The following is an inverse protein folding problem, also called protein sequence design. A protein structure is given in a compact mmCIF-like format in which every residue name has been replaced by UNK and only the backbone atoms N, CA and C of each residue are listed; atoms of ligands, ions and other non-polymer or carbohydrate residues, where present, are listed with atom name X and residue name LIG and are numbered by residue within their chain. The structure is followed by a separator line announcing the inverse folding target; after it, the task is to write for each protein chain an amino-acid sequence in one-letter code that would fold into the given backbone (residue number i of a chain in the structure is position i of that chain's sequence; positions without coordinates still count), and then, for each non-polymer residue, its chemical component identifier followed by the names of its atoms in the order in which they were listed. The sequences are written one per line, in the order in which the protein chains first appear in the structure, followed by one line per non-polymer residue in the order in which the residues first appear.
data_IF_234836418004
#
_entry.id   IF_234836418004
#
_cell.length_a   1.000
_cell.length_b   1.000
_cell.length_c   1.000
_cell.angle_alpha   90.00
_cell.angle_beta   90.00
_cell.angle_gamma   90.00
#
_symmetry.space_group_name_H-M   'P 1'
#
loop_
_entity.id
_entity.type
_entity.pdbx_description
1 polymer ?
#
# COMPACT_ATOMS: atom_id res chain seq x y z
N UNK A 1 5.88 9.65 -9.60
CA UNK A 1 6.04 9.64 -11.42
C UNK A 1 6.66 8.76 -11.90
N UNK A 2 5.95 8.43 -12.97
CA UNK A 2 6.91 7.27 -13.60
C UNK A 2 8.12 7.28 -13.80
N UNK A 3 9.34 6.38 -13.75
CA UNK A 3 10.65 6.65 -14.06
C UNK A 3 11.10 6.50 -15.73
N UNK A 4 10.01 6.43 -16.56
CA UNK A 4 10.22 6.36 -18.05
C UNK A 4 8.62 6.57 -18.45
N UNK A 5 8.43 7.31 -19.61
CA UNK A 5 7.13 7.38 -20.19
C UNK A 5 6.96 6.16 -21.10
N UNK A 6 7.81 5.09 -21.44
CA UNK A 6 7.31 3.96 -22.45
C UNK A 6 5.67 3.24 -21.12
N UNK A 7 4.76 2.82 -22.65
CA UNK A 7 3.53 2.52 -22.00
C UNK A 7 3.91 0.84 -21.11
N UNK A 8 4.84 0.52 -20.79
CA UNK A 8 4.85 -0.79 -19.59
C UNK A 8 5.07 -0.46 -18.22
N UNK A 9 5.85 0.35 -18.53
CA UNK A 9 6.63 1.71 -16.81
C UNK A 9 5.78 2.41 -16.83
N UNK A 10 4.86 3.33 -17.41
CA UNK A 10 3.96 3.65 -16.90
C UNK A 10 2.29 2.70 -16.31
N UNK A 11 2.50 1.39 -17.09
CA UNK A 11 1.13 0.37 -16.00
C UNK A 11 1.96 0.22 -15.33
N UNK A 12 2.80 -0.26 -14.95
CA UNK A 12 3.64 -0.88 -13.63
C UNK A 12 3.84 0.18 -12.92
N UNK A 13 4.14 1.23 -12.90
CA UNK A 13 3.99 2.53 -11.89
C UNK A 13 2.38 2.72 -11.63
N UNK A 14 1.58 2.48 -12.40
CA UNK A 14 0.30 2.41 -12.10
C UNK A 14 -0.16 1.60 -11.00
N UNK A 15 -0.10 0.32 -11.41
CA UNK A 15 -0.12 -1.18 -10.12
C UNK A 15 0.91 -0.30 -8.84
N UNK A 16 1.74 -0.17 -9.24
CA UNK A 16 2.10 0.03 -7.81
C UNK A 16 1.48 0.75 -7.05
N UNK A 17 1.17 2.53 -7.39
CA UNK A 17 0.41 3.35 -6.58
C UNK A 17 -0.95 2.96 -6.67
N UNK A 18 -1.72 1.80 -7.21
CA UNK A 18 -2.66 1.35 -6.91
C UNK A 18 -2.81 0.09 -5.53
N UNK A 19 -1.99 -0.38 -5.51
CA UNK A 19 -1.40 -1.48 -4.27
C UNK A 19 -1.32 -0.80 -2.97
N UNK A 20 -0.41 0.54 -3.01
CA UNK A 20 0.07 1.47 -2.43
C UNK A 20 -0.89 2.33 -1.53
N UNK A 21 -2.33 2.66 -2.27
CA UNK A 21 -3.33 3.35 -1.64
C UNK A 21 -3.94 2.23 -1.49
N UNK A 22 -4.57 1.35 -2.01
CA UNK A 22 -4.84 -0.07 -1.39
C UNK A 22 -4.54 -0.51 0.26
N UNK A 23 -3.65 -0.57 0.59
CA UNK A 23 -2.88 -0.54 1.94
C UNK A 23 -3.32 0.53 2.69
N UNK A 24 -3.24 2.19 2.33
CA UNK A 24 -3.02 3.47 2.63
C UNK A 24 -4.37 3.33 3.38
N UNK A 25 -5.62 3.06 2.72
CA UNK A 25 -7.00 3.19 3.02
C UNK A 25 -7.33 1.80 3.90
N UNK A 26 -6.89 0.70 3.36
CA UNK A 26 -6.96 -0.30 4.49
C UNK A 26 -6.52 0.03 6.08
N UNK A 27 -5.34 0.67 6.21
CA UNK A 27 -4.97 1.05 7.19
C UNK A 27 -5.41 2.29 8.24
N UNK A 28 -6.00 3.46 6.69
CA UNK A 28 -6.74 4.43 7.15
C UNK A 28 -8.45 4.16 7.81
N UNK A 29 -8.88 3.26 7.26
CA UNK A 29 -9.97 2.11 8.24
C UNK A 29 -9.64 1.83 9.41
N UNK A 30 -8.59 1.41 9.12
CA UNK A 30 -8.06 0.59 10.74
C UNK A 30 -8.06 1.42 12.09
N UNK A 31 -7.41 2.27 11.34
CA UNK A 31 -7.27 3.50 12.31
C UNK A 31 -8.57 4.66 12.88
N UNK A 32 -9.26 4.57 11.78
CA UNK A 32 -10.30 5.19 12.42
C UNK A 32 -11.37 3.70 13.43
N UNK A 33 -11.31 2.65 13.18
CA UNK A 33 -11.85 1.71 13.98
C UNK A 33 -11.32 1.51 15.58
N UNK A 34 -10.13 1.69 15.17
CA UNK A 34 -9.06 1.76 16.17
C UNK A 34 -9.56 2.64 17.11
N UNK A 35 -9.76 4.07 16.63
CA UNK A 35 -9.98 5.07 17.52
C UNK A 35 -11.36 4.87 18.24
N UNK A 36 -12.47 4.42 17.30
CA UNK A 36 -13.89 4.51 18.17
C UNK A 36 -13.48 3.41 19.25
N UNK A 37 -12.79 2.12 19.15
CA UNK A 37 -12.84 1.26 19.94
C UNK A 37 -12.22 1.99 21.38
N UNK A 38 -11.14 2.78 21.10
CA UNK A 38 -10.64 4.01 22.16
C UNK A 38 -11.72 4.66 22.93
N UNK A 39 -12.52 5.78 22.21
CA UNK A 39 -13.46 6.28 22.20
C UNK A 39 -14.58 5.31 23.36
N UNK A 40 -14.79 4.26 22.98
CA UNK A 40 -15.61 3.27 23.55
C UNK A 40 -15.23 2.93 24.68
N UNK A 41 -14.02 2.46 25.21
CA UNK A 41 -13.41 2.26 26.46
C UNK A 41 -13.20 3.19 27.19
N UNK A 42 -12.65 4.93 26.82
CA UNK A 42 -13.05 5.97 27.64
C UNK A 42 -14.53 6.23 27.69
N UNK A 43 -15.57 6.19 27.15
CA UNK A 43 -16.82 6.34 27.81
C UNK A 43 -17.23 5.73 28.99
N UNK A 44 -16.98 4.03 28.32
CA UNK A 44 -17.22 2.73 29.78
C UNK A 44 -16.18 3.40 30.92
N UNK A 45 -14.82 3.93 30.83
CA UNK A 45 -14.29 4.25 31.85
C UNK A 45 -14.90 5.57 33.00
N UNK A 46 -14.99 6.17 31.93
CA UNK A 46 -15.69 7.72 32.48
C UNK A 46 -17.39 6.83 33.08
N UNK A 47 -18.20 6.56 32.32
CA UNK A 47 -19.72 6.31 33.06
C UNK A 47 -19.39 5.16 33.98
N UNK A 48 -17.81 4.08 34.49
CA UNK A 48 -18.01 3.29 35.70
C UNK A 48 -17.45 4.57 36.78
N UNK A 49 -16.83 5.32 36.65
CA UNK A 49 -16.08 6.37 37.42
C UNK A 49 -17.53 7.24 38.18
N UNK A 50 -18.22 7.77 37.21
CA UNK A 50 -19.72 8.40 37.70
C UNK A 50 -20.43 7.50 38.46
N UNK A 51 -20.68 6.53 37.83
CA UNK A 51 -21.57 5.55 38.83
C UNK A 51 -20.76 4.99 40.30
N UNK A 52 -19.68 4.87 40.21
CA UNK A 52 -18.97 4.77 41.42
C UNK A 52 -19.16 5.77 42.61
N UNK A 53 -18.91 7.20 41.66
CA UNK A 53 -19.02 8.35 43.20
C UNK A 53 -21.14 8.55 43.13
N UNK A 54 -21.73 8.09 42.18
CA UNK A 54 -22.81 8.14 43.02
C UNK A 54 -23.25 7.00 43.65
N UNK A 55 -22.77 6.00 43.68
CA UNK A 55 -22.74 4.95 44.73
C UNK A 55 -22.28 5.75 46.20
N UNK A 56 -20.99 6.20 46.28
CA UNK A 56 -20.45 6.93 47.62
C UNK A 56 -21.32 7.94 48.13
N UNK A 57 -22.40 8.47 46.92
CA UNK A 57 -23.10 9.50 47.09
C UNK A 57 -24.29 8.92 47.96
N UNK A 58 -24.61 7.98 47.18
CA UNK A 58 -26.33 7.01 47.61
C UNK A 58 -26.08 6.79 48.97
N UNK A 59 -25.15 5.86 49.54
CA UNK A 59 -24.49 5.97 50.94
C UNK A 59 -24.30 7.10 51.96
N UNK A 60 -23.94 8.11 51.73
CA UNK A 60 -23.95 9.00 52.43
C UNK A 60 -25.20 9.60 52.54
N UNK A 61 -26.47 9.16 51.99
CA UNK A 61 -27.70 9.99 51.71
C UNK A 61 -28.25 10.83 51.27
N UNK A 62 -27.45 11.47 50.34
CA UNK A 62 -27.68 12.19 49.13
C UNK A 62 -28.56 12.16 48.25
N UNK A 63 -29.29 13.35 48.03
CA UNK A 63 -30.17 12.96 46.77
C UNK A 63 -29.27 12.87 45.72
N UNK A 64 -29.40 11.86 44.46
CA UNK A 64 -28.59 11.56 43.07
C UNK A 64 -29.91 11.96 41.97
N UNK A 65 -29.18 12.92 41.15
CA UNK A 65 -30.43 12.73 39.77
C UNK A 65 -29.80 11.62 39.10
N UNK A 66 -30.79 11.52 37.95
CA UNK A 66 -30.84 10.45 37.17
C UNK A 66 -28.87 10.09 36.44
N UNK A 67 -28.96 9.13 36.01
CA UNK A 67 -27.56 8.60 35.17
C UNK A 67 -28.11 8.66 33.80
N UNK A 68 -27.24 9.52 33.54
CA UNK A 68 -26.60 10.11 31.90
C UNK A 68 -25.47 9.18 31.00
N UNK A 69 -25.44 8.30 30.37
CA UNK A 69 -24.39 7.54 30.47
C UNK A 69 -23.66 8.64 28.98
N UNK A 70 -22.49 7.82 29.00
CA UNK A 70 -21.79 9.29 27.97
C UNK A 70 -21.98 8.75 26.62
N UNK A 71 -21.54 9.63 25.75
CA UNK A 71 -21.51 9.79 24.27
C UNK A 71 -21.08 8.29 23.77
N UNK A 72 -22.33 7.99 22.48
CA UNK A 72 -21.81 6.69 21.99
C UNK A 72 -20.63 7.09 21.03
N UNK A 73 -19.87 6.12 20.66
CA UNK A 73 -17.88 6.14 19.69
C UNK A 73 -18.95 6.74 18.17
N UNK A 74 -17.84 7.32 18.08
CA UNK A 74 -18.09 8.39 16.55
C UNK A 74 -18.40 7.49 15.48
N UNK A 75 -19.31 8.29 14.31
CA UNK A 75 -19.83 6.91 13.48
C UNK A 75 -18.68 6.54 12.28
N UNK A 76 -18.64 5.69 12.01
CA UNK A 76 -17.36 5.26 11.21
C UNK A 76 -17.33 6.13 10.08
N UNK A 77 -16.42 5.97 9.54
CA UNK A 77 -15.94 6.74 8.30
C UNK A 77 -16.73 6.24 6.69
N UNK A 78 -16.84 6.32 5.64
CA UNK A 78 -16.98 5.75 4.77
C UNK A 78 -15.55 5.24 4.14
N UNK A 79 -15.11 3.43 4.17
CA UNK A 79 -14.47 3.04 3.06
C UNK A 79 -14.37 4.06 1.68
N UNK A 80 -12.80 3.99 1.46
CA UNK A 80 -11.97 4.45 0.13
C UNK A 80 -12.05 3.23 -0.34
N UNK A 81 -12.42 3.43 -2.18
CA UNK A 81 -11.98 2.25 -2.78
C UNK A 81 -11.21 2.72 -3.97
N UNK A 82 -10.45 2.01 -4.14
CA UNK A 82 -9.12 2.43 -5.37
C UNK A 82 -10.19 2.03 -6.46
N UNK A 83 -9.59 2.59 -7.49
CA UNK A 83 -10.50 2.46 -9.13
C UNK A 83 -9.95 0.91 -9.82
N UNK A 84 -10.48 0.72 -10.73
CA UNK A 84 -10.00 -0.80 -11.34
C UNK A 84 -8.80 -0.35 -11.72
N UNK A 85 -7.81 -1.43 -12.00
CA UNK A 85 -6.34 -1.29 -12.80
C UNK A 85 -6.74 -1.63 -14.30
N UNK A 86 -6.34 -0.64 -14.97
CA UNK A 86 -6.19 -0.61 -16.26
C UNK A 86 -5.88 -2.12 -16.85
N UNK A 87 -5.65 -2.63 -17.77
CA UNK A 87 -5.08 -3.47 -18.85
C UNK A 87 -3.90 -3.26 -19.12
N UNK A 88 -3.05 -4.61 -19.13
CA UNK A 88 -1.67 -4.14 -19.48
C UNK A 88 -1.49 -3.49 -21.29
N UNK A 89 -0.65 -2.68 -21.31
CA UNK A 89 -0.86 -2.29 -22.80
C UNK A 89 -0.50 -3.41 -23.85
N UNK A 90 -1.01 -3.49 -25.02
CA UNK A 90 -0.47 -4.56 -26.25
C UNK A 90 1.29 -4.11 -25.87
N UNK A 91 1.54 -5.03 -26.74
CA UNK A 91 2.53 -5.12 -27.18
C UNK A 91 2.98 -4.77 -28.75
N UNK A 92 3.56 -3.67 -28.90
CA UNK A 92 4.26 -2.84 -30.08
C UNK A 92 4.93 -4.17 -31.55
N UNK A 93 4.06 -4.55 -32.16
CA UNK A 93 4.40 -5.58 -33.13
C UNK A 93 5.52 -5.06 -34.10
N UNK A 94 4.84 -3.83 -34.48
CA UNK A 94 5.77 -3.30 -35.84
C UNK A 94 6.93 -2.54 -35.27
N UNK A 95 7.78 -2.85 -35.77
CA UNK A 95 9.46 -2.50 -35.71
C UNK A 95 9.72 -1.06 -35.27
N UNK A 96 8.93 0.14 -35.99
CA UNK A 96 9.24 1.16 -35.08
C UNK A 96 8.45 0.95 -33.89
N UNK A 97 7.37 0.46 -33.59
CA UNK A 97 6.27 0.45 -32.34
C UNK A 97 7.74 0.00 -31.31
N UNK A 98 7.97 -0.98 -31.71
CA UNK A 98 9.06 -1.94 -30.14
C UNK A 98 10.36 -0.59 -29.97
N UNK A 99 10.81 0.06 -31.31
CA UNK A 99 12.43 0.70 -31.45
C UNK A 99 12.30 1.83 -30.44
N UNK A 100 10.81 2.41 -30.56
CA UNK A 100 10.17 3.74 -30.11
C UNK A 100 9.86 3.36 -28.47
N UNK A 101 9.18 2.22 -28.01
CA UNK A 101 9.37 1.86 -26.81
C UNK A 101 10.20 1.94 -26.03
N UNK A 102 11.50 1.10 -26.83
CA UNK A 102 12.76 1.02 -26.39
C UNK A 102 13.44 2.23 -26.17
N UNK A 103 13.45 3.20 -27.28
CA UNK A 103 14.05 4.87 -26.58
C UNK A 103 13.65 5.48 -25.84
N UNK A 104 11.73 4.94 -25.72
CA UNK A 104 11.35 5.85 -24.37
C UNK A 104 11.85 5.07 -23.06
N UNK A 105 11.69 4.12 -22.81
CA UNK A 105 12.44 3.13 -21.90
C UNK A 105 14.22 3.82 -21.46
N UNK A 106 14.94 3.73 -22.36
CA UNK A 106 15.76 4.23 -22.06
C UNK A 106 16.63 5.31 -21.63
N UNK A 107 15.30 6.02 -22.43
CA UNK A 107 15.73 7.86 -21.53
C UNK A 107 15.31 8.02 -20.06
N UNK A 108 14.59 7.06 -20.03
CA UNK A 108 14.27 6.93 -18.29
C UNK A 108 15.14 7.32 -17.30
N UNK A 109 14.42 7.86 -16.18
CA UNK A 109 15.48 8.37 -15.60
C UNK A 109 15.67 6.46 -14.13
N UNK A 110 16.69 6.74 -13.70
CA UNK A 110 16.71 5.73 -12.41
C UNK A 110 16.06 5.62 -11.41
N UNK A 111 15.18 4.30 -11.26
CA UNK A 111 14.51 4.38 -10.36
C UNK A 111 14.96 4.33 -8.76
N UNK A 112 15.11 5.20 -8.25
CA UNK A 112 15.08 5.26 -7.08
C UNK A 112 14.13 5.00 -6.59
N UNK A 113 14.08 3.28 -5.57
CA UNK A 113 13.24 2.83 -4.79
C UNK A 113 12.67 4.00 -4.22
N UNK A 114 11.58 4.28 -4.23
CA UNK A 114 10.04 4.67 -3.40
C UNK A 114 10.40 4.15 -1.77
N UNK A 115 10.12 5.07 -0.98
CA UNK A 115 10.82 4.92 0.63
C UNK A 115 9.61 3.53 0.92
N UNK A 116 10.22 2.52 1.68
CA UNK A 116 9.47 1.59 1.90
C UNK A 116 8.56 1.50 3.05
N UNK A 117 7.64 1.25 2.72
CA UNK A 117 5.94 0.87 3.99
C UNK A 117 7.10 0.01 4.91
N UNK A 118 7.31 1.32 6.44
CA UNK A 118 8.18 1.05 7.73
C UNK A 118 7.24 -0.41 8.15
N UNK A 119 7.72 -1.26 7.88
CA UNK A 119 7.11 -2.41 8.29
C UNK A 119 7.66 -2.78 10.11
N UNK A 120 8.44 -2.06 10.40
CA UNK A 120 9.05 -1.99 11.83
C UNK A 120 8.05 -1.25 12.24
N UNK A 121 7.92 0.00 11.88
CA UNK A 121 6.84 0.99 12.36
C UNK A 121 5.13 0.17 12.81
N UNK A 122 4.59 -0.76 12.03
CA UNK A 122 3.68 -1.82 12.29
C UNK A 122 3.88 -2.49 13.25
N UNK A 123 5.29 -3.41 13.35
CA UNK A 123 5.29 -4.09 14.55
C UNK A 123 5.68 -3.48 15.36
N UNK A 124 5.93 -2.36 15.83
CA UNK A 124 6.11 -1.57 17.11
C UNK A 124 4.91 -1.24 17.58
N UNK A 125 3.85 -0.60 16.97
CA UNK A 125 2.47 -0.32 16.84
C UNK A 125 1.74 -1.77 17.62
N UNK A 126 1.53 -2.85 16.82
CA UNK A 126 1.05 -4.11 17.59
C UNK A 126 2.16 -4.50 18.89
N UNK A 127 3.23 -4.04 19.21
CA UNK A 127 3.87 -4.48 20.57
C UNK A 127 3.24 -3.63 21.80
N UNK A 128 2.82 -1.99 21.00
CA UNK A 128 2.20 -1.68 22.10
C UNK A 128 0.64 -1.45 22.57
N UNK A 129 0.46 -2.50 21.07
CA UNK A 129 -1.16 -2.23 21.19
C UNK A 129 -1.28 -3.48 22.56
N UNK A 130 -0.47 -4.98 21.99
CA UNK A 130 -0.48 -5.62 23.39
C UNK A 130 0.29 -5.51 24.67
N UNK A 131 0.98 -4.49 24.93
CA UNK A 131 1.13 -3.92 26.04
C UNK A 131 0.09 -3.37 26.64
N UNK A 132 -0.95 -2.40 26.07
CA UNK A 132 -1.98 -1.23 26.65
C UNK A 132 -2.94 -2.46 26.80
N UNK A 133 -3.00 -3.75 25.98
CA UNK A 133 -4.21 -4.97 26.44
C UNK A 133 -3.49 -5.89 27.70
N UNK A 134 -2.22 -6.10 27.95
CA UNK A 134 -2.20 -6.20 29.28
C UNK A 134 -2.64 -5.44 30.79
N UNK A 135 -1.76 -4.09 30.17
CA UNK A 135 -2.33 -2.86 31.00
C UNK A 135 -3.57 -3.04 31.35
N UNK A 136 -4.79 -3.23 30.54
CA UNK A 136 -6.09 -3.07 30.56
C UNK A 136 -6.13 -4.17 31.73
N UNK A 137 -5.87 -5.03 31.46
CA UNK A 137 -6.36 -6.38 32.29
C UNK A 137 -6.17 -6.46 33.67
N UNK A 138 -5.08 -5.86 33.85
CA UNK A 138 -4.29 -5.77 35.05
C UNK A 138 -4.79 -4.08 35.85
N UNK A 139 -5.85 -4.11 35.04
CA UNK A 139 -6.45 -2.25 35.88
C UNK A 139 -7.77 -2.46 35.91
N UNK A 140 -8.46 -2.95 35.32
CA UNK A 140 -10.04 -3.53 35.31
C UNK A 140 -10.35 -4.82 35.69
N UNK A 141 -11.18 -4.95 36.42
CA UNK A 141 -11.73 -6.60 36.15
C UNK A 141 -12.77 -6.95 35.45
N UNK A 142 -13.49 -5.72 34.68
CA UNK A 142 -14.21 -6.37 33.53
C UNK A 142 -13.36 -5.81 31.94
N UNK A 143 -12.11 -5.58 32.17
CA UNK A 143 -11.21 -5.22 30.64
C UNK A 143 -10.58 -6.36 30.08
N UNK A 144 -11.11 -7.17 30.19
CA UNK A 144 -11.05 -8.40 29.20
C UNK A 144 -11.66 -8.65 27.72
N UNK A 145 -12.82 -8.04 27.81
CA UNK A 145 -13.45 -7.56 26.38
C UNK A 145 -12.38 -6.14 25.83
N UNK A 146 -11.97 -5.40 26.03
CA UNK A 146 -11.60 -4.41 25.63
C UNK A 146 -10.42 -4.66 24.96
N UNK A 147 -9.23 -5.55 26.54
CA UNK A 147 -7.74 -5.85 26.07
C UNK A 147 -8.08 -7.16 24.55
N UNK A 148 -8.95 -7.76 24.56
CA UNK A 148 -9.10 -8.91 23.45
C UNK A 148 -8.67 -7.54 22.30
N UNK A 149 -9.83 -6.99 22.09
CA UNK A 149 -10.01 -6.32 20.82
C UNK A 149 -8.38 -5.63 20.63
N UNK A 150 -7.96 -4.81 21.68
CA UNK A 150 -6.45 -4.56 21.24
C UNK A 150 -5.48 -5.44 20.73
N UNK A 151 -5.90 -6.91 21.31
CA UNK A 151 -5.04 -8.12 21.53
C UNK A 151 -4.94 -8.40 19.69
N UNK A 152 -5.97 -8.30 19.49
CA UNK A 152 -6.91 -8.71 17.89
C UNK A 152 -6.18 -7.92 17.15
N UNK A 153 -6.49 -6.54 17.27
CA UNK A 153 -5.44 -5.39 16.24
C UNK A 153 -4.24 -5.42 16.36
N UNK A 154 -3.51 -5.72 17.05
CA UNK A 154 -2.28 -5.81 17.56
C UNK A 154 -1.64 -7.35 16.69
N UNK A 155 -2.63 -8.38 16.47
CA UNK A 155 -1.91 -9.40 16.06
C UNK A 155 -2.47 -9.50 14.58
N UNK A 156 -3.28 -8.41 14.17
CA UNK A 156 -3.43 -8.07 12.60
C UNK A 156 -2.24 -7.18 12.05
N UNK A 157 -2.23 -6.37 12.67
CA UNK A 157 -1.02 -5.52 12.53
C UNK A 157 0.57 -6.45 11.97
N UNK A 158 0.89 -6.79 13.06
CA UNK A 158 2.13 -7.76 13.21
C UNK A 158 1.75 -8.83 12.27
N UNK A 159 0.89 -9.39 11.53
CA UNK A 159 1.16 -10.61 10.87
C UNK A 159 0.63 -9.81 8.80
N UNK A 160 -0.71 -9.48 9.30
CA UNK A 160 -1.25 -9.25 8.08
C UNK A 160 -1.38 -7.91 7.71
N UNK A 161 -1.05 -6.67 8.21
CA UNK A 161 -0.39 -5.49 7.67
C UNK A 161 0.85 -5.05 7.39
N UNK A 162 1.75 -5.94 8.28
CA UNK A 162 3.39 -6.13 8.51
C UNK A 162 3.81 -6.94 7.10
N UNK A 163 3.10 -8.09 6.69
CA UNK A 163 3.30 -8.83 5.71
C UNK A 163 2.29 -8.26 4.56
N UNK A 164 2.27 -8.05 4.03
CA UNK A 164 1.21 -7.01 3.23
C UNK A 164 1.95 -6.04 3.18
N UNK A 165 2.46 -5.05 3.63
CA UNK A 165 3.74 -4.09 3.68
C UNK A 165 4.76 -4.37 2.81
N UNK A 166 5.74 -5.81 3.53
CA UNK A 166 6.30 -6.24 3.07
C UNK A 166 6.61 -6.95 1.54
N UNK A 167 5.58 -7.25 1.09
CA UNK A 167 4.76 -7.88 0.04
C UNK A 167 4.96 -6.49 -0.77
N UNK A 168 4.40 -5.69 -0.87
CA UNK A 168 4.64 -4.60 -1.19
C UNK A 168 5.80 -3.87 -1.26
N UNK A 169 6.58 -3.94 -1.00
CA UNK A 169 7.83 -3.41 -0.61
C UNK A 169 9.30 -4.40 -1.70
N UNK A 170 8.83 -5.82 -1.32
CA UNK A 170 9.44 -6.69 -2.22
C UNK A 170 9.01 -6.73 -3.69
N UNK A 171 7.43 -6.52 -3.78
CA UNK A 171 7.42 -6.08 -5.38
C UNK A 171 7.70 -5.23 -5.77
N UNK A 172 8.21 -4.01 -5.07
CA UNK A 172 8.80 -2.82 -5.80
C UNK A 172 10.25 -2.97 -6.24
N UNK A 173 10.82 -3.88 -5.42
CA UNK A 173 12.12 -3.87 -5.68
C UNK A 173 12.48 -4.97 -6.56
N UNK A 174 11.68 -5.97 -6.81
CA UNK A 174 11.72 -6.83 -8.11
C UNK A 174 11.60 -5.95 -9.68
N UNK A 175 10.50 -5.35 -9.33
CA UNK A 175 10.46 -4.13 -10.36
C UNK A 175 11.44 -3.02 -10.71
N UNK A 176 12.31 -2.58 -9.77
CA UNK A 176 13.27 -1.48 -9.65
C UNK A 176 14.49 -2.56 -10.34
N UNK A 177 14.81 -3.97 -10.46
CA UNK A 177 16.20 -4.51 -10.68
C UNK A 177 15.51 -4.79 -12.16
N UNK A 178 14.13 -5.27 -12.20
CA UNK A 178 13.66 -5.72 -13.93
C UNK A 178 13.82 -4.47 -14.41
N UNK A 179 13.71 -3.37 -13.79
CA UNK A 179 13.66 -2.11 -14.53
C UNK A 179 14.74 -1.61 -15.41
N UNK A 180 15.74 -1.70 -14.17
CA UNK A 180 17.20 -1.54 -14.51
C UNK A 180 18.01 -2.60 -15.56
N UNK A 181 17.67 -3.81 -15.48
CA UNK A 181 17.82 -4.41 -16.25
C UNK A 181 17.24 -4.53 -17.99
N UNK A 182 16.22 -4.15 -18.32
CA UNK A 182 15.50 -3.76 -19.21
C UNK A 182 16.50 -2.58 -20.04
N UNK A 183 16.29 -1.65 -19.27
CA UNK A 183 16.85 -0.49 -19.35
C UNK A 183 18.56 -0.18 -19.99
N UNK A 184 18.78 -1.32 -19.60
CA UNK A 184 20.78 -1.69 -20.03
C UNK A 184 20.39 -2.88 -21.47
N UNK A 185 19.86 -3.57 -21.31
CA UNK A 185 19.05 -4.36 -22.62
C UNK A 185 18.80 -3.86 -23.90
N UNK A 186 17.76 -2.33 -23.81
CA UNK A 186 17.42 -1.65 -24.71
C UNK A 186 18.22 -0.39 -25.06
N UNK A 187 19.59 0.11 -23.91
CA UNK A 187 20.07 0.86 -24.67
C UNK A 187 20.87 0.90 -26.23
N UNK A 188 21.48 -0.27 -26.57
CA UNK A 188 22.27 -0.21 -28.04
C UNK A 188 20.60 -0.36 -29.08
N UNK A 189 19.45 -1.10 -29.10
CA UNK A 189 19.12 -0.94 -30.00
C UNK A 189 18.08 0.73 -30.00
N UNK A 190 18.09 1.25 -29.07
CA UNK A 190 17.68 2.47 -28.92
C UNK A 190 18.66 3.58 -29.59
N UNK A 191 19.80 3.48 -29.16
CA UNK A 191 20.86 4.15 -29.75
C UNK A 191 20.50 4.21 -31.04
N UNK A 192 20.77 2.57 -31.49
CA UNK A 192 20.81 2.41 -33.27
C UNK A 192 19.56 2.78 -33.70
N UNK A 193 18.54 3.13 -33.26
CA UNK A 193 17.10 3.61 -34.14
C UNK A 193 17.46 4.94 -33.91
N UNK A 194 18.08 5.88 -32.68
CA UNK A 194 18.17 7.66 -32.78
C UNK A 194 19.21 7.95 -33.65
N UNK A 195 19.89 6.79 -34.15
CA UNK A 195 21.03 6.98 -34.98
C UNK A 195 20.18 7.44 -36.42
N UNK A 196 19.39 5.85 -36.92
CA UNK A 196 18.56 5.91 -37.80
C UNK A 196 17.68 6.71 -38.29
N UNK A 197 16.46 7.82 -36.86
CA UNK A 197 16.33 9.23 -36.77
C UNK A 197 17.20 10.27 -37.34
N UNK A 198 18.53 10.32 -36.69
CA UNK A 198 18.96 11.50 -37.08
C UNK A 198 19.35 11.32 -38.92
N UNK A 199 20.15 10.15 -39.50
CA UNK A 199 20.50 10.59 -40.61
C UNK A 199 19.05 10.06 -41.44
N UNK A 200 17.62 9.61 -40.94
CA UNK A 200 16.90 10.08 -41.71
C UNK A 200 16.65 11.64 -41.77
N UNK A 201 16.03 12.13 -41.17
CA UNK A 201 16.38 13.78 -41.24
C UNK A 201 17.37 14.59 -41.89
N UNK A 202 18.52 14.14 -41.60
CA UNK A 202 19.88 14.56 -43.11
C UNK A 202 19.89 14.31 -44.48
N UNK A 203 18.97 13.26 -44.62
CA UNK A 203 18.62 12.53 -45.98
C UNK A 203 20.20 11.49 -46.17
N UNK A 204 21.06 11.21 -45.06
CA UNK A 204 21.98 10.66 -45.17
C UNK A 204 21.32 9.22 -45.58
N UNK A 205 23.01 8.08 -45.82
CA UNK A 205 22.23 6.82 -45.99
C UNK A 205 21.71 5.72 -44.49
N UNK A 206 20.51 5.10 -44.94
CA UNK A 206 19.76 4.78 -43.93
C UNK A 206 19.68 3.29 -43.55
N UNK A 207 20.85 2.70 -45.45
CA UNK A 207 20.55 1.51 -44.93
C UNK A 207 21.85 0.64 -44.42
N UNK A 208 22.51 1.28 -43.86
CA UNK A 208 23.79 1.25 -42.73
C UNK A 208 23.40 0.29 -41.39
N UNK A 209 22.36 0.62 -41.18
CA UNK A 209 21.86 -0.26 -39.81
C UNK A 209 20.24 -1.21 -39.60
N UNK A 210 20.85 -2.25 -39.63
CA UNK A 210 19.71 -3.20 -39.82
C UNK A 210 18.66 -3.18 -38.43
N UNK A 211 17.92 -2.48 -38.83
CA UNK A 211 16.68 -2.22 -37.70
C UNK A 211 15.84 -3.45 -37.01
N UNK A 212 15.61 -4.44 -37.74
CA UNK A 212 14.90 -5.43 -38.13
C UNK A 212 15.55 -6.34 -37.02
N UNK A 213 16.85 -6.45 -36.65
CA UNK A 213 17.29 -7.54 -35.53
C UNK A 213 17.71 -6.54 -34.31
N UNK A 214 17.75 -4.85 -34.55
CA UNK A 214 17.52 -4.03 -33.34
C UNK A 214 16.02 -4.32 -32.91
N UNK A 215 14.73 -4.61 -33.70
CA UNK A 215 13.55 -4.20 -33.27
C UNK A 215 13.19 -5.87 -32.28
N UNK A 216 13.81 -6.75 -33.20
CA UNK A 216 13.83 -8.50 -32.38
C UNK A 216 14.35 -8.32 -31.10
N UNK A 217 15.50 -7.95 -30.86
CA UNK A 217 16.40 -7.33 -29.66
C UNK A 217 15.24 -6.83 -28.49
N UNK A 218 14.87 -5.70 -29.04
CA UNK A 218 13.80 -4.85 -28.36
C UNK A 218 12.88 -5.27 -27.66
N UNK A 219 12.03 -6.00 -29.00
CA UNK A 219 10.75 -7.04 -28.67
C UNK A 219 10.99 -8.23 -27.54
N UNK A 220 12.35 -8.89 -27.46
CA UNK A 220 12.56 -9.68 -26.40
C UNK A 220 12.94 -9.28 -25.18
N UNK A 221 13.61 -8.04 -25.01
CA UNK A 221 13.26 -7.04 -23.90
C UNK A 221 12.59 -6.78 -23.06
N UNK A 222 11.62 -6.13 -23.71
CA UNK A 222 10.49 -5.43 -23.43
C UNK A 222 9.43 -6.68 -22.97
N UNK A 223 9.29 -7.84 -23.99
CA UNK A 223 8.21 -9.00 -23.65
C UNK A 223 8.59 -9.28 -22.24
N UNK A 224 9.55 -9.76 -22.00
CA UNK A 224 10.74 -10.08 -20.74
C UNK A 224 9.81 -8.84 -19.70
N UNK A 225 10.53 -7.52 -19.57
CA UNK A 225 9.67 -6.65 -19.21
C UNK A 225 8.29 -6.80 -18.27
N UNK A 226 7.44 -7.30 -19.38
CA UNK A 226 5.88 -7.14 -19.39
C UNK A 226 5.75 -8.20 -18.52
N UNK A 227 6.76 -9.46 -18.31
CA UNK A 227 6.43 -10.39 -17.55
C UNK A 227 6.41 -10.41 -15.98
N UNK A 228 7.21 -8.49 -15.89
CA UNK A 228 7.34 -8.52 -14.36
C UNK A 228 6.08 -8.10 -13.73
N UNK A 229 5.15 -8.81 -12.93
CA UNK A 229 4.05 -8.52 -12.24
C UNK A 229 3.80 -7.78 -11.06
N UNK A 230 3.40 -6.74 -10.53
CA UNK A 230 2.72 -6.04 -9.33
C UNK A 230 1.61 -7.41 -8.86
N UNK A 231 2.25 -7.82 -7.50
CA UNK A 231 1.53 -9.06 -7.31
C UNK A 231 0.20 -8.18 -6.31
N UNK A 232 -1.00 -8.30 -6.39
CA UNK A 232 -1.98 -7.56 -5.46
C UNK A 232 -1.62 -8.23 -4.07
N UNK A 233 -1.89 -7.19 -3.51
CA UNK A 233 -1.89 -7.04 -2.13
C UNK A 233 -3.19 -8.09 -1.39
N UNK A 234 -2.59 -9.48 -1.05
CA UNK A 234 -3.87 -9.87 0.06
C UNK A 234 -3.82 -8.88 1.35
N UNK A 235 -4.01 -8.91 1.97
CA UNK A 235 -4.59 -8.31 3.36
C UNK A 235 -6.35 -8.90 4.06
N UNK A 236 -6.30 -9.08 4.73
CA UNK A 236 -7.54 -9.56 5.65
C UNK A 236 -7.91 -8.10 6.11
N UNK A 237 -9.21 -8.20 6.39
CA UNK A 237 -10.06 -6.96 6.92
C UNK A 237 -9.35 -7.14 8.47
N UNK A 238 -9.09 -5.54 9.09
CA UNK A 238 -8.78 -5.59 10.21
C UNK A 238 -9.82 -5.47 11.38
N UNK A 239 -9.63 -6.26 12.36
CA UNK A 239 -10.93 -6.13 13.24
C UNK A 239 -12.26 -4.99 13.50
N UNK A 240 -13.08 -5.36 13.81
CA UNK A 240 -14.30 -4.73 14.18
C UNK A 240 -14.98 -4.15 15.20
N UNK A 241 -15.18 -3.66 16.09
CA UNK A 241 -15.76 -2.90 17.47
C UNK A 241 -17.04 -4.00 17.33
N UNK A 242 -17.15 -4.34 18.38
CA UNK A 242 -18.63 -5.50 18.34
C UNK A 242 -18.48 -6.83 17.93
N UNK A 243 -17.50 -6.91 17.23
CA UNK A 243 -17.32 -8.28 16.54
C UNK A 243 -16.93 -9.00 17.74
N UNK A 244 -17.22 -10.53 17.47
CA UNK A 244 -16.93 -11.28 18.59
C UNK A 244 -16.15 -12.74 17.25
N UNK A 245 -15.25 -12.07 16.52
CA UNK A 245 -14.36 -13.02 15.98
C UNK A 245 -13.27 -13.70 16.79
#
# INVERSE_FOLDING_TARGET
MPPATDALTIHLSRGVSVESRRLAYLLESAADELGRALEAILAYAHDAAALARRTELALMGLEIGEFEPSSDPSIRRAPRTVGTPTPPPGMADGLHGALSQALLLAQGADLRAQSPVDAAQLRAAATALHAGARTLRAAMSSGDRPAAMLDRFGGWLETDAASAAAHLNSGVTRWATAYESVREQVQEPAALYRGWLAAAVTGADRDAVDLSEAAAHARAALREYASTSISEISCLGHPLLGTSG
#
